data_IF_945240572096
#
_entry.id   IF_945240572096
#
_cell.length_a   1.000
_cell.length_b   1.000
_cell.length_c   1.000
_cell.angle_alpha   90.00
_cell.angle_beta   90.00
_cell.angle_gamma   90.00
#
_symmetry.space_group_name_H-M   'P 1'
#
loop_
_entity.id
_entity.type
_entity.pdbx_description
1 polymer ?
#
# COMPACT_ATOMS: atom_id res chain seq x y z
N UNK A 1 -7.60 -2.00 23.22
CA UNK A 1 -7.08 -3.08 22.11
C UNK A 1 -7.71 -4.31 21.41
N UNK A 2 -8.15 -4.92 22.68
CA UNK A 2 -8.98 -6.13 22.31
C UNK A 2 -10.32 -6.72 22.10
N UNK A 3 -11.19 -5.50 22.92
CA UNK A 3 -12.62 -5.56 23.02
C UNK A 3 -12.83 -4.79 21.19
N UNK A 4 -11.83 -3.82 20.69
CA UNK A 4 -12.25 -3.77 19.68
C UNK A 4 -11.89 -4.73 18.40
N UNK A 5 -11.04 -5.49 18.50
CA UNK A 5 -10.69 -6.14 17.95
C UNK A 5 -11.69 -7.61 17.85
N UNK A 6 -12.09 -7.89 18.93
CA UNK A 6 -13.17 -8.73 19.14
C UNK A 6 -14.82 -8.70 18.23
N UNK A 7 -14.80 -7.25 18.39
CA UNK A 7 -16.11 -6.72 17.48
C UNK A 7 -15.90 -6.66 16.35
N UNK A 8 -14.85 -6.46 15.66
CA UNK A 8 -14.39 -6.08 14.20
C UNK A 8 -14.12 -8.00 13.96
N UNK A 9 -13.66 -8.79 14.66
CA UNK A 9 -13.27 -10.17 14.52
C UNK A 9 -12.27 -10.21 13.74
N UNK A 10 -11.15 -10.80 14.34
CA UNK A 10 -9.74 -11.23 14.30
C UNK A 10 -9.57 -11.69 12.41
N UNK A 11 -10.23 -12.46 11.80
CA UNK A 11 -10.23 -12.77 10.64
C UNK A 11 -10.23 -11.93 9.59
N UNK A 12 -11.08 -10.51 9.94
CA UNK A 12 -11.26 -9.71 9.31
C UNK A 12 -10.29 -8.46 8.90
N UNK A 13 -9.45 -8.67 10.73
CA UNK A 13 -8.71 -7.97 10.49
C UNK A 13 -7.42 -8.35 10.02
N UNK A 14 -7.10 -9.48 9.94
CA UNK A 14 -5.87 -10.28 9.02
C UNK A 14 -6.13 -10.05 7.73
N UNK A 15 -7.39 -10.00 6.91
CA UNK A 15 -7.70 -9.77 6.25
C UNK A 15 -7.45 -8.66 5.35
N UNK A 16 -7.58 -7.37 6.05
CA UNK A 16 -7.11 -6.13 5.54
C UNK A 16 -6.08 -5.80 5.58
N UNK A 17 -5.31 -6.49 6.92
CA UNK A 17 -3.61 -6.18 7.32
C UNK A 17 -2.56 -6.98 5.79
N UNK A 18 -3.27 -7.99 5.72
CA UNK A 18 -2.76 -9.10 4.57
C UNK A 18 -2.08 -7.95 3.39
N UNK A 19 -2.73 -7.19 2.74
CA UNK A 19 -1.90 -6.02 1.69
C UNK A 19 -1.63 -5.29 1.78
N UNK A 20 -0.91 -5.02 3.04
CA UNK A 20 -0.08 -3.93 3.83
C UNK A 20 1.52 -4.64 3.28
N UNK A 21 1.61 -5.94 2.91
CA UNK A 21 3.11 -6.51 2.86
C UNK A 21 3.21 -7.52 4.13
N UNK A 22 2.35 -7.82 4.73
CA UNK A 22 2.49 -8.60 5.89
C UNK A 22 2.31 -10.22 5.60
N UNK A 23 2.83 -10.74 5.55
CA UNK A 23 2.53 -12.52 5.24
C UNK A 23 1.32 -12.96 5.88
N UNK A 24 0.46 -13.74 5.44
CA UNK A 24 -0.40 -14.23 5.80
C UNK A 24 -0.24 -15.27 7.33
N UNK A 25 0.10 -16.37 6.20
CA UNK A 25 0.90 -17.43 7.73
C UNK A 25 1.33 -17.20 9.18
N UNK A 26 1.97 -15.38 8.90
CA UNK A 26 2.59 -14.94 10.25
C UNK A 26 1.53 -14.30 10.84
N UNK A 27 0.53 -14.06 10.45
CA UNK A 27 -0.72 -13.06 11.17
C UNK A 27 -1.80 -14.27 11.58
N UNK A 28 -1.53 -14.89 12.99
CA UNK A 28 -2.59 -15.58 13.53
C UNK A 28 -4.16 -15.04 13.71
N UNK A 29 -5.09 -15.43 13.37
CA UNK A 29 -6.21 -14.67 13.43
C UNK A 29 -6.91 -15.07 14.73
N UNK A 30 -6.28 -14.28 15.91
CA UNK A 30 -6.62 -14.67 17.80
C UNK A 30 -6.69 -13.29 18.01
N UNK A 31 -7.30 -13.31 19.19
CA UNK A 31 -7.14 -11.63 20.06
C UNK A 31 -5.43 -11.32 20.15
N UNK A 32 -4.65 -12.06 20.38
CA UNK A 32 -3.57 -11.22 20.38
C UNK A 32 -2.77 -10.79 19.17
N UNK A 33 -3.36 -11.00 18.47
CA UNK A 33 -3.10 -10.06 16.81
C UNK A 33 -3.24 -8.28 18.00
N UNK A 34 -4.23 -8.37 18.54
CA UNK A 34 -4.40 -6.59 19.09
C UNK A 34 -3.10 -6.18 20.27
N UNK A 35 -2.35 -7.30 20.46
CA UNK A 35 -1.19 -7.13 21.38
C UNK A 35 0.18 -7.31 20.52
N UNK A 36 0.33 -7.07 19.12
CA UNK A 36 1.46 -7.86 18.53
C UNK A 36 2.09 -8.81 18.95
N UNK A 37 1.63 -9.86 18.66
CA UNK A 37 2.04 -11.35 19.54
C UNK A 37 2.53 -11.51 18.02
N UNK A 38 1.92 -11.36 16.84
CA UNK A 38 2.72 -11.63 15.64
C UNK A 38 4.27 -11.25 15.33
N UNK A 39 5.37 -12.11 14.96
CA UNK A 39 6.39 -11.86 14.36
C UNK A 39 6.65 -11.28 13.30
N UNK A 40 7.30 -10.38 13.12
CA UNK A 40 7.35 -9.68 11.74
C UNK A 40 8.59 -9.44 11.39
N UNK A 41 9.44 -9.03 10.39
CA UNK A 41 10.83 -8.57 10.30
C UNK A 41 10.16 -6.98 10.23
N UNK A 42 11.75 -6.85 10.59
CA UNK A 42 11.70 -5.04 10.27
C UNK A 42 11.45 -4.11 9.21
N UNK A 43 11.56 -5.39 7.95
CA UNK A 43 11.37 -4.86 6.39
C UNK A 43 9.80 -4.70 6.33
N UNK A 44 9.40 -6.05 7.01
CA UNK A 44 7.75 -6.06 6.60
C UNK A 44 6.73 -5.01 7.12
N UNK A 45 7.55 -4.93 8.77
CA UNK A 45 6.71 -3.78 9.58
C UNK A 45 7.16 -2.13 8.80
N UNK A 46 8.47 -1.85 8.14
CA UNK A 46 8.75 -0.80 7.19
C UNK A 46 7.82 -0.68 6.51
N UNK A 47 7.39 -1.72 5.15
CA UNK A 47 6.66 -2.04 4.11
C UNK A 47 5.26 -1.71 4.87
N UNK A 48 4.77 -2.34 6.41
CA UNK A 48 3.28 -1.97 6.63
C UNK A 48 3.05 -0.25 6.71
N UNK A 49 4.13 0.39 7.06
CA UNK A 49 3.65 1.64 7.50
C UNK A 49 4.29 2.85 6.26
N UNK A 50 4.52 2.20 5.51
CA UNK A 50 4.94 2.70 3.99
C UNK A 50 3.54 3.03 3.58
N UNK A 51 2.61 1.82 3.63
CA UNK A 51 0.89 2.39 3.30
C UNK A 51 0.44 3.44 3.46
N UNK A 52 1.04 4.03 5.10
CA UNK A 52 0.08 4.97 5.74
C UNK A 52 0.75 6.29 5.07
N UNK A 53 2.57 6.23 5.22
CA UNK A 53 2.73 6.97 4.88
C UNK A 53 2.48 7.64 3.02
N UNK A 54 2.19 6.61 2.21
CA UNK A 54 2.08 6.94 0.73
C UNK A 54 0.05 7.20 0.58
N UNK A 55 -0.24 7.56 1.90
CA UNK A 55 -1.43 7.93 1.58
C UNK A 55 -2.71 6.59 1.19
N UNK A 56 -1.84 5.35 1.63
CA UNK A 56 -3.01 4.12 1.80
C UNK A 56 -2.65 3.02 0.57
N UNK A 57 -1.63 3.80 -0.29
CA UNK A 57 -1.27 2.92 -1.44
C UNK A 57 -0.30 1.73 -0.98
N UNK A 58 0.29 0.79 -1.44
CA UNK A 58 1.04 -0.68 -1.36
C UNK A 58 1.98 -0.19 -2.21
N UNK A 59 3.38 -0.35 -2.17
CA UNK A 59 4.50 -0.35 -2.62
C UNK A 59 5.28 -1.41 -2.30
N UNK A 60 6.16 -2.21 -2.78
CA UNK A 60 7.31 -2.82 -2.32
C UNK A 60 8.63 -2.62 -2.56
N UNK A 61 9.09 -2.90 -1.19
CA UNK A 61 10.41 -2.14 -1.21
C UNK A 61 11.44 -3.31 -2.46
N UNK A 62 12.29 -2.48 -2.29
CA UNK A 62 13.70 -3.49 -3.19
C UNK A 62 15.16 -2.92 -3.11
N UNK A 63 15.98 -3.69 -3.46
CA UNK A 63 17.53 -3.16 -3.06
C UNK A 63 18.28 -2.74 -3.89
N UNK A 64 18.10 -3.39 -5.67
CA UNK A 64 19.03 -3.46 -6.35
C UNK A 64 18.09 -2.45 -7.63
N UNK A 65 18.46 -1.33 -7.76
CA UNK A 65 17.37 -0.01 -8.51
C UNK A 65 18.04 -0.58 -9.63
N UNK A 66 19.38 -0.74 -10.22
CA UNK A 66 19.58 -1.28 -11.86
C UNK A 66 21.02 -2.33 -11.75
N UNK A 67 21.05 -2.51 -12.72
CA UNK A 67 22.49 -3.39 -12.86
C UNK A 67 22.90 -3.38 -14.26
N UNK A 68 24.14 -3.13 -14.81
CA UNK A 68 24.57 -2.71 -15.86
C UNK A 68 26.06 -3.91 -16.18
N UNK A 69 26.67 -3.83 -17.07
CA UNK A 69 27.79 -4.74 -17.76
C UNK A 69 28.79 -3.85 -17.74
N UNK A 70 29.79 -4.04 -18.29
CA UNK A 70 31.06 -3.34 -18.02
C UNK A 70 30.78 -2.44 -19.46
N UNK A 71 29.96 -2.53 -20.68
CA UNK A 71 29.91 -2.28 -21.46
C UNK A 71 28.99 -0.93 -21.11
N UNK A 72 27.88 -0.93 -20.04
CA UNK A 72 26.98 0.08 -19.99
C UNK A 72 25.99 -0.53 -20.47
N UNK A 73 25.65 -1.31 -21.10
CA UNK A 73 24.24 -2.34 -21.14
C UNK A 73 23.22 -2.50 -19.89
N UNK A 74 22.08 -1.84 -19.49
CA UNK A 74 21.66 -2.77 -18.54
C UNK A 74 20.96 -3.95 -18.95
N UNK A 75 21.60 -4.52 -17.97
CA UNK A 75 21.05 -6.04 -17.74
C UNK A 75 19.99 -6.22 -16.80
N UNK A 76 19.47 -5.33 -16.22
CA UNK A 76 18.37 -5.57 -15.50
C UNK A 76 18.02 -4.27 -14.83
N UNK A 77 16.75 -3.52 -14.96
CA UNK A 77 16.12 -2.69 -13.96
C UNK A 77 15.11 -2.91 -12.99
N UNK A 78 14.76 -1.73 -12.14
CA UNK A 78 13.80 -2.35 -10.86
C UNK A 78 12.72 -1.32 -11.58
N UNK A 79 11.56 -2.22 -11.53
CA UNK A 79 10.05 -1.38 -12.04
C UNK A 79 9.19 -0.97 -11.03
N UNK A 80 9.64 -0.07 -9.87
CA UNK A 80 9.08 -0.18 -8.15
C UNK A 80 7.23 0.43 -8.86
N UNK A 81 6.58 -0.02 -8.00
CA UNK A 81 5.15 0.76 -8.22
C UNK A 81 4.95 2.31 -7.17
N UNK A 82 4.54 3.01 -8.67
CA UNK A 82 4.07 4.46 -8.42
C UNK A 82 2.81 5.19 -7.94
N UNK A 83 3.29 5.77 -6.69
CA UNK A 83 1.73 6.34 -6.09
C UNK A 83 1.25 7.47 -7.55
N UNK A 84 0.18 6.74 -8.08
CA UNK A 84 -0.51 7.93 -9.12
C UNK A 84 -1.77 8.07 -8.52
N UNK A 85 -1.88 9.60 -7.88
CA UNK A 85 -3.54 9.76 -7.75
C UNK A 85 -4.01 10.26 -8.35
N UNK A 86 -3.47 10.72 -9.79
CA UNK A 86 -4.88 11.28 -10.51
C UNK A 86 -5.42 10.04 -11.47
N UNK A 87 -4.29 9.02 -11.57
CA UNK A 87 -4.45 7.89 -12.50
C UNK A 87 -5.75 7.05 -11.89
N UNK A 88 -6.35 7.46 -10.46
CA UNK A 88 -7.59 6.45 -10.18
C UNK A 88 -8.54 7.54 -10.80
N UNK A 89 -8.56 8.69 -10.62
CA UNK A 89 -9.97 9.09 -11.24
C UNK A 89 -10.29 8.78 -12.68
N UNK A 90 -9.22 8.44 -13.69
CA UNK A 90 -9.34 8.24 -15.28
C UNK A 90 -9.55 6.68 -15.15
N UNK A 91 -9.63 5.90 -14.32
CA UNK A 91 -9.91 4.16 -14.50
C UNK A 91 -11.17 4.16 -13.67
N UNK A 92 -11.58 4.83 -12.60
CA UNK A 92 -13.26 4.94 -12.38
C UNK A 92 -14.43 5.65 -13.81
N UNK A 93 -13.82 6.47 -14.54
CA UNK A 93 -14.61 7.08 -15.60
C UNK A 93 -14.22 5.99 -16.84
N UNK A 94 -13.36 5.21 -16.68
CA UNK A 94 -13.43 3.97 -18.15
C UNK A 94 -14.71 3.36 -17.47
N UNK A 95 -14.23 2.65 -16.65
CA UNK A 95 -15.02 1.33 -15.70
C UNK A 95 -17.04 1.92 -15.77
N UNK A 96 -16.94 2.74 -15.45
CA UNK A 96 -18.18 3.64 -15.40
C UNK A 96 -19.00 3.65 -16.95
N UNK A 97 -17.82 4.22 -18.36
CA UNK A 97 -18.41 4.13 -19.52
C UNK A 97 -18.15 2.78 -20.20
N UNK A 98 -17.60 2.10 -19.84
CA UNK A 98 -17.88 0.43 -20.24
C UNK A 98 -18.60 -0.17 -19.71
N UNK A 99 -19.43 -0.15 -18.64
CA UNK A 99 -20.85 -0.19 -17.75
C UNK A 99 -22.02 -0.26 -18.90
N UNK A 100 -22.17 0.97 -19.34
CA UNK A 100 -23.16 1.57 -20.62
C UNK A 100 -23.24 1.27 -22.05
N UNK A 101 -22.35 0.67 -22.60
CA UNK A 101 -22.12 -0.11 -23.59
C UNK A 101 -21.91 -1.58 -23.73
N UNK A 102 -22.60 -2.25 -22.79
CA UNK A 102 -23.00 -3.42 -23.22
C UNK A 102 -23.93 -3.93 -23.71
N UNK A 103 -24.69 -3.24 -24.37
CA UNK A 103 -25.85 -3.41 -24.81
C UNK A 103 -26.21 -3.17 -26.09
N UNK A 104 -25.48 -2.94 -27.09
CA UNK A 104 -25.60 -2.57 -28.53
C UNK A 104 -24.40 -3.11 -29.19
N UNK A 105 -23.89 -4.26 -29.85
CA UNK A 105 -23.76 -4.31 -31.02
C UNK A 105 -23.29 -6.01 -31.32
N UNK A 106 -24.28 -6.83 -32.30
CA UNK A 106 -23.83 -7.60 -32.98
C UNK A 106 -23.48 -7.10 -34.05
N UNK A 107 -22.43 -7.79 -34.91
CA UNK A 107 -22.55 -7.63 -36.60
C UNK A 107 -21.32 -6.53 -37.00
N UNK A 108 -19.85 -7.31 -37.41
CA UNK A 108 -19.61 -7.12 -38.81
C UNK A 108 -18.11 -6.95 -38.42
N UNK A 109 -17.06 -8.10 -38.96
CA UNK A 109 -15.86 -7.82 -38.97
C UNK A 109 -14.69 -6.87 -40.37
N UNK A 110 -13.84 -6.28 -40.11
CA UNK A 110 -12.97 -6.00 -40.64
C UNK A 110 -11.35 -6.09 -40.09
N UNK A 111 -10.66 -6.86 -39.93
CA UNK A 111 -9.71 -6.83 -39.45
C UNK A 111 -8.64 -5.74 -40.34
N UNK A 112 -8.32 -4.92 -39.73
CA UNK A 112 -7.48 -3.77 -40.27
C UNK A 112 -6.34 -3.48 -39.30
N UNK A 113 -5.21 -4.10 -40.11
CA UNK A 113 -3.94 -4.13 -39.66
C UNK A 113 -3.31 -2.89 -38.42
N UNK A 114 -2.21 -3.53 -37.77
CA UNK A 114 -1.59 -3.02 -36.50
C UNK A 114 -0.76 -1.89 -36.79
N UNK A 115 -1.63 -0.87 -36.20
CA UNK A 115 -0.40 -0.03 -36.05
C UNK A 115 0.19 -0.17 -34.92
N UNK A 116 2.02 0.11 -35.12
CA UNK A 116 2.96 0.02 -34.04
C UNK A 116 3.08 1.28 -33.77
N UNK A 117 2.12 1.52 -32.86
CA UNK A 117 2.22 2.67 -31.52
C UNK A 117 3.62 2.28 -30.88
N UNK A 118 4.30 3.40 -30.49
CA UNK A 118 5.48 2.88 -29.77
C UNK A 118 4.78 3.28 -28.53
N UNK A 119 4.50 2.03 -27.36
CA UNK A 119 3.57 2.51 -26.46
C UNK A 119 4.92 2.70 -25.28
N UNK A 120 4.76 3.96 -24.74
CA UNK A 120 5.54 3.97 -23.61
C UNK A 120 5.43 3.03 -22.83
N UNK A 121 6.25 2.32 -22.32
CA UNK A 121 6.05 1.45 -20.81
C UNK A 121 5.37 1.94 -19.57
N UNK A 122 3.87 1.04 -19.35
CA UNK A 122 3.15 1.60 -18.61
C UNK A 122 3.61 1.47 -17.38
N UNK A 123 2.95 2.86 -16.72
CA UNK A 123 3.70 2.87 -15.45
C UNK A 123 2.86 1.92 -14.77
N UNK A 124 4.07 1.14 -13.85
CA UNK A 124 3.52 0.20 -12.58
C UNK A 124 3.02 0.87 -11.61
N UNK A 125 1.53 1.25 -11.56
CA UNK A 125 1.04 2.18 -10.65
C UNK A 125 0.96 1.12 -9.27
N UNK A 126 0.84 1.66 -8.12
CA UNK A 126 0.84 0.99 -6.54
C UNK A 126 -0.57 1.19 -6.36
N UNK A 127 -0.93 -0.03 -6.44
CA UNK A 127 -2.72 -0.58 -5.78
C UNK A 127 -3.10 0.32 -4.58
N UNK A 128 -3.97 1.14 -4.15
CA UNK A 128 -4.19 1.42 -3.31
C UNK A 128 -5.47 0.33 -1.76
N UNK A 129 -4.48 0.21 -0.92
CA UNK A 129 -5.04 -0.99 -0.29
C UNK A 129 -5.90 -0.46 0.93
N UNK A 130 -5.92 1.09 1.47
CA UNK A 130 -6.62 2.04 2.48
C UNK A 130 -7.21 3.08 1.78
N UNK A 131 -8.48 3.28 2.46
CA UNK A 131 -9.20 4.29 1.87
C UNK A 131 -8.68 5.30 2.60
N UNK A 132 -8.71 6.70 1.21
CA UNK A 132 -8.03 8.11 1.99
C UNK A 132 -8.15 8.59 3.33
N UNK A 133 -9.19 8.33 2.89
CA UNK A 133 -9.76 9.02 4.12
C UNK A 133 -9.48 8.21 5.67
N UNK A 134 -10.10 7.02 5.66
CA UNK A 134 -8.98 6.19 6.99
C UNK A 134 -7.55 6.62 6.89
N UNK A 135 -7.20 6.20 6.15
CA UNK A 135 -5.25 6.88 5.85
C UNK A 135 -5.27 8.02 6.81
N UNK A 136 -5.80 9.37 6.52
CA UNK A 136 -5.87 10.23 7.24
C UNK A 136 -5.81 10.34 8.89
N UNK A 137 -7.27 9.79 9.66
CA UNK A 137 -7.59 9.32 10.32
C UNK A 137 -6.49 8.40 11.20
N UNK A 138 -6.13 7.60 10.34
CA UNK A 138 -4.88 6.65 11.14
C UNK A 138 -3.48 7.41 11.43
N UNK A 139 -3.01 8.72 10.20
CA UNK A 139 -1.92 9.15 10.22
C UNK A 139 -2.15 10.04 11.52
N UNK A 140 -3.13 11.25 11.28
CA UNK A 140 -3.83 11.40 12.77
C UNK A 140 -3.69 11.52 14.05
N UNK A 141 -4.13 10.17 14.13
CA UNK A 141 -3.95 9.32 15.44
C UNK A 141 -2.36 8.93 16.03
N UNK A 142 -1.85 8.78 14.81
CA UNK A 142 -0.16 8.43 14.96
C UNK A 142 0.50 9.70 15.56
N UNK A 143 0.24 10.77 14.67
CA UNK A 143 0.75 11.76 15.19
C UNK A 143 0.17 12.58 16.34
N UNK A 144 -0.87 12.00 17.30
CA UNK A 144 -1.28 12.33 18.36
C UNK A 144 -0.70 11.65 19.37
N UNK A 145 -0.41 10.05 19.17
CA UNK A 145 1.03 9.59 19.47
C UNK A 145 2.20 10.45 20.27
N UNK A 146 3.03 11.12 19.40
CA UNK A 146 3.91 11.75 19.40
C UNK A 146 3.57 13.04 19.98
N UNK A 147 2.51 13.60 19.89
CA UNK A 147 2.02 14.95 19.98
C UNK A 147 1.70 15.11 21.15
N UNK A 148 0.79 14.24 22.19
CA UNK A 148 -0.09 14.14 23.01
C UNK A 148 0.24 12.66 24.07
N UNK A 149 0.66 11.92 23.28
CA UNK A 149 0.95 10.10 24.09
C UNK A 149 2.06 9.84 24.41
N UNK A 150 3.01 8.74 24.29
CA UNK A 150 3.72 7.88 24.79
C UNK A 150 4.89 8.30 24.10
N UNK A 151 5.28 8.82 22.26
CA UNK A 151 5.62 9.10 21.94
C UNK A 151 6.77 10.71 21.87
N UNK A 152 6.11 11.53 23.26
CA UNK A 152 6.52 12.45 23.47
C UNK A 152 8.10 12.77 23.12
N UNK A 153 8.67 11.89 23.38
CA UNK A 153 10.21 12.18 23.22
C UNK A 153 10.70 12.27 21.31
N UNK A 154 9.99 12.06 21.00
CA UNK A 154 10.37 12.66 19.44
C UNK A 154 10.19 13.83 19.09
N UNK A 155 9.26 14.32 19.77
CA UNK A 155 9.22 16.13 20.03
C UNK A 155 11.29 16.65 20.01
N UNK A 156 11.63 15.82 20.56
CA UNK A 156 12.85 16.52 20.48
C UNK A 156 13.75 16.55 19.33
N UNK A 157 13.63 16.10 18.18
CA UNK A 157 13.81 15.93 16.65
C UNK A 157 13.48 17.44 16.05
N UNK A 158 12.76 17.72 16.53
CA UNK A 158 11.62 19.38 15.92
C UNK A 158 11.15 19.37 14.79
N UNK A 159 11.25 18.46 14.52
CA UNK A 159 10.43 17.70 13.18
C UNK A 159 8.44 17.71 13.19
N UNK A 160 7.79 17.99 12.64
CA UNK A 160 6.22 18.34 12.53
C UNK A 160 5.44 17.24 11.67
N UNK A 161 6.12 16.17 11.26
CA UNK A 161 5.53 15.34 10.20
C UNK A 161 5.80 13.60 10.62
N UNK A 162 6.60 13.83 12.43
CA UNK A 162 6.48 12.81 12.64
C UNK A 162 5.24 12.00 13.13
N UNK A 163 4.71 10.88 13.01
CA UNK A 163 4.13 10.00 13.12
C UNK A 163 4.57 8.70 13.79
N UNK A 164 4.39 8.21 15.14
CA UNK A 164 4.47 7.06 15.15
C UNK A 164 3.64 5.78 16.22
N UNK A 165 3.89 4.85 16.27
CA UNK A 165 3.57 4.44 17.60
C UNK A 165 4.47 3.55 18.39
N UNK A 166 3.90 3.62 19.81
CA UNK A 166 5.28 3.04 20.79
C UNK A 166 4.98 1.31 20.68
N UNK A 167 6.12 0.59 21.33
CA UNK A 167 6.05 -0.62 21.69
C UNK A 167 6.59 -0.86 23.05
N UNK A 168 6.25 -1.53 23.65
CA UNK A 168 7.01 -2.35 24.65
C UNK A 168 7.32 -4.08 24.63
N UNK A 169 8.17 -4.32 24.63
CA UNK A 169 8.36 -5.50 24.44
C UNK A 169 8.89 -6.32 25.89
N UNK A 170 8.36 -7.36 25.87
CA UNK A 170 8.33 -7.81 27.03
C UNK A 170 9.50 -9.01 27.28
N UNK A 171 10.40 -8.52 28.52
CA UNK A 171 12.25 -9.32 28.15
C UNK A 171 11.99 -11.00 28.69
#
# INVERSE_FOLDING_TARGET
>A
SIRILKQVGPRKAVNFITPFGFPREKLNPDLSLALGASAVTPMELATGYSVLANGGYSVQPYLISRIEDDEGNVLFSADPAVVCKDCEQQQTEEENTNSQQADIATLDGVATAESLTDQEPALNIAPRVMDARVNYLMVSMLRDVVRLGTGKRALALKRADIAGKTGTTND
#
